data_IF_553121066939
#
_entry.id   IF_553121066939
#
_cell.length_a   1.000
_cell.length_b   1.000
_cell.length_c   1.000
_cell.angle_alpha   90.00
_cell.angle_beta   90.00
_cell.angle_gamma   90.00
#
_symmetry.space_group_name_H-M   'P 1'
#
loop_
_entity.id
_entity.type
_entity.pdbx_description
1 polymer ?
#
# COMPACT_ATOMS: atom_id res chain seq x y z
N UNK A 1 -7.18 19.61 -11.03
CA UNK A 1 -5.85 19.91 -10.64
C UNK A 1 -4.83 19.23 -12.08
N UNK A 2 -4.35 21.09 -12.20
CA UNK A 2 -3.56 20.94 -13.99
C UNK A 2 -2.51 19.84 -14.32
N UNK A 3 -2.11 19.49 -13.16
CA UNK A 3 -0.63 18.47 -13.49
C UNK A 3 -1.56 16.70 -13.03
N UNK A 4 -2.90 16.11 -13.04
CA UNK A 4 -3.16 14.97 -12.86
C UNK A 4 -2.59 14.14 -13.77
N UNK A 5 -2.93 14.59 -14.99
CA UNK A 5 -2.79 13.78 -16.79
C UNK A 5 -1.08 13.67 -16.84
N UNK A 6 -0.32 14.85 -16.56
CA UNK A 6 1.17 14.62 -16.08
C UNK A 6 1.71 13.75 -15.73
N UNK A 7 1.22 13.32 -14.00
CA UNK A 7 1.36 12.45 -13.23
C UNK A 7 1.12 11.23 -13.58
N UNK A 8 -0.26 11.24 -14.34
CA UNK A 8 -0.46 9.21 -14.32
C UNK A 8 0.07 8.96 -15.91
N UNK A 9 0.26 9.87 -16.69
CA UNK A 9 1.61 9.48 -17.99
C UNK A 9 2.97 9.82 -17.57
N UNK A 10 3.56 9.96 -16.46
CA UNK A 10 5.17 10.13 -16.03
C UNK A 10 4.73 8.63 -15.20
N UNK A 11 4.42 7.94 -14.53
CA UNK A 11 3.97 6.69 -13.88
C UNK A 11 3.59 5.41 -14.89
N UNK A 12 2.91 5.68 -15.83
CA UNK A 12 2.77 4.51 -16.85
C UNK A 12 3.70 4.70 -17.60
N UNK A 13 4.35 5.81 -18.07
CA UNK A 13 5.69 5.61 -18.82
C UNK A 13 6.72 5.15 -17.81
N UNK A 14 7.18 5.47 -16.36
CA UNK A 14 8.43 4.66 -15.76
C UNK A 14 7.70 3.10 -15.84
N UNK A 15 6.40 2.69 -15.78
CA UNK A 15 6.56 1.21 -15.33
C UNK A 15 6.59 0.56 -16.81
N UNK A 16 6.09 1.08 -18.00
CA UNK A 16 6.70 0.67 -19.23
C UNK A 16 8.80 0.73 -19.53
N UNK A 17 9.22 1.70 -18.90
CA UNK A 17 10.65 1.29 -19.13
C UNK A 17 11.29 0.75 -18.04
N UNK A 18 10.37 0.39 -16.85
CA UNK A 18 11.15 -0.65 -15.93
C UNK A 18 10.72 -2.05 -16.10
N UNK A 19 9.69 -2.68 -17.12
CA UNK A 19 8.82 -3.76 -17.37
C UNK A 19 9.83 -3.68 -18.95
N UNK A 20 10.30 -2.88 -19.71
CA UNK A 20 10.97 -3.41 -20.72
C UNK A 20 12.72 -3.56 -20.58
N UNK A 21 12.82 -3.16 -19.37
CA UNK A 21 14.48 -3.44 -18.87
C UNK A 21 14.24 -4.59 -17.80
N UNK A 22 13.49 -5.53 -17.68
CA UNK A 22 13.56 -7.08 -17.16
C UNK A 22 12.93 -6.55 -15.70
N UNK A 23 12.40 -5.60 -15.25
CA UNK A 23 11.50 -5.49 -14.38
C UNK A 23 10.72 -6.27 -13.91
N UNK A 24 10.57 -6.86 -12.30
CA UNK A 24 9.70 -7.69 -11.72
C UNK A 24 8.23 -7.56 -12.45
N UNK A 25 6.96 -8.27 -11.63
CA UNK A 25 5.83 -7.76 -12.22
C UNK A 25 4.93 -7.34 -10.61
N UNK A 26 5.50 -6.17 -10.37
CA UNK A 26 4.89 -5.85 -8.78
C UNK A 26 4.13 -4.13 -8.85
N UNK A 27 3.40 -4.29 -8.42
CA UNK A 27 2.72 -3.03 -8.33
C UNK A 27 3.71 -1.83 -7.71
N UNK A 28 3.33 -0.30 -7.83
CA UNK A 28 3.82 0.75 -7.15
C UNK A 28 2.88 1.92 -6.80
N UNK A 29 2.25 2.58 -5.88
CA UNK A 29 1.46 3.62 -5.47
C UNK A 29 2.35 4.94 -5.63
N UNK A 30 2.71 5.74 -5.92
CA UNK A 30 2.99 7.25 -5.94
C UNK A 30 2.05 8.20 -5.39
N UNK A 31 2.46 9.09 -4.83
CA UNK A 31 2.05 10.58 -4.26
C UNK A 31 3.15 11.47 -4.63
N UNK A 32 2.72 12.80 -5.37
CA UNK A 32 3.74 13.63 -5.80
C UNK A 32 3.17 14.96 -4.96
N UNK A 33 4.39 15.47 -4.56
CA UNK A 33 4.16 16.69 -3.86
C UNK A 33 3.92 17.83 -4.92
N UNK A 34 2.93 18.61 -4.18
CA UNK A 34 2.24 20.01 -4.84
C UNK A 34 3.26 20.73 -5.18
N UNK A 35 4.14 21.31 -4.71
CA UNK A 35 5.33 22.29 -4.37
C UNK A 35 6.46 21.83 -5.76
N UNK A 36 6.11 20.80 -5.82
CA UNK A 36 7.62 20.25 -6.81
C UNK A 36 7.10 20.23 -8.29
N UNK A 37 7.19 20.75 -9.28
CA UNK A 37 6.20 20.54 -10.54
C UNK A 37 6.44 19.51 -11.35
N UNK A 38 5.92 18.91 -12.26
CA UNK A 38 6.72 17.76 -13.31
C UNK A 38 6.75 18.73 -14.15
N UNK A 39 8.69 19.41 -14.52
CA UNK A 39 9.32 20.05 -15.58
C UNK A 39 9.74 19.11 -16.97
N UNK A 40 10.22 17.58 -16.80
CA UNK A 40 10.40 16.97 -17.92
C UNK A 40 9.65 15.55 -17.65
N UNK A 41 8.60 15.29 -18.34
CA UNK A 41 7.76 13.78 -18.12
C UNK A 41 9.40 12.29 -18.70
N UNK A 42 10.32 12.50 -19.80
CA UNK A 42 10.39 11.48 -20.05
C UNK A 42 11.68 11.68 -18.64
N UNK A 43 12.84 12.31 -18.65
CA UNK A 43 13.40 12.80 -17.47
C UNK A 43 12.91 12.09 -16.08
N UNK A 44 11.46 11.99 -15.46
CA UNK A 44 11.62 12.24 -14.86
C UNK A 44 10.99 10.13 -14.48
N UNK A 45 10.17 10.12 -15.44
CA UNK A 45 9.71 8.60 -15.48
C UNK A 45 11.10 7.84 -15.89
N UNK A 46 12.47 7.82 -16.51
CA UNK A 46 13.43 7.55 -15.87
C UNK A 46 14.02 7.09 -14.66
N UNK A 47 13.74 8.32 -14.16
CA UNK A 47 14.45 8.30 -12.65
C UNK A 47 13.44 7.13 -11.82
N UNK A 48 12.08 7.47 -12.22
CA UNK A 48 11.06 6.58 -11.24
C UNK A 48 11.72 4.85 -11.45
N UNK A 49 12.15 4.76 -12.85
CA UNK A 49 11.87 3.29 -13.43
C UNK A 49 13.45 2.42 -12.38
N UNK A 50 14.07 3.63 -12.46
CA UNK A 50 15.23 3.32 -11.74
C UNK A 50 15.25 2.91 -10.15
N UNK A 51 14.91 4.19 -9.41
CA UNK A 51 13.95 3.81 -8.20
C UNK A 51 13.57 2.56 -7.81
N UNK A 52 12.44 2.07 -9.06
CA UNK A 52 11.12 0.81 -8.77
C UNK A 52 12.58 -0.42 -8.99
N UNK A 53 13.64 -0.42 -9.84
CA UNK A 53 14.20 -1.49 -9.92
C UNK A 53 15.40 -1.53 -8.56
N UNK A 54 15.83 -0.68 -8.06
CA UNK A 54 16.82 -0.69 -6.42
C UNK A 54 15.51 -1.13 -5.44
N UNK A 55 14.08 -1.04 -5.50
CA UNK A 55 13.41 -1.55 -4.36
C UNK A 55 12.68 -2.82 -4.91
N UNK A 56 12.46 -3.16 -6.08
CA UNK A 56 11.84 -4.57 -6.08
C UNK A 56 12.27 -6.00 -5.55
N UNK A 57 13.32 -5.70 -4.82
CA UNK A 57 13.47 -6.75 -3.89
C UNK A 57 13.19 -6.78 -2.73
N UNK A 58 12.36 -5.45 -2.50
CA UNK A 58 11.96 -5.39 -0.84
C UNK A 58 10.58 -6.12 -0.69
N UNK A 59 10.18 -6.43 1.19
CA UNK A 59 8.89 -6.67 1.02
C UNK A 59 7.65 -5.74 0.71
N UNK A 60 6.30 -6.11 0.54
CA UNK A 60 5.29 -4.50 0.15
C UNK A 60 5.37 -4.25 1.49
N UNK A 61 5.20 -2.64 1.47
CA UNK A 61 5.20 -1.44 2.44
C UNK A 61 5.38 0.11 1.96
N UNK A 62 5.75 0.86 2.93
CA UNK A 62 6.18 1.70 2.27
C UNK A 62 7.18 2.10 2.35
N UNK A 63 7.94 2.69 1.34
CA UNK A 63 9.22 2.72 0.59
C UNK A 63 9.79 4.14 1.76
N UNK A 64 11.28 4.06 2.47
CA UNK A 64 11.78 5.48 3.17
C UNK A 64 12.03 6.33 1.88
N UNK A 65 11.92 7.67 2.70
CA UNK A 65 12.21 8.56 1.81
C UNK A 65 13.39 8.97 0.56
N UNK A 66 14.47 8.17 1.48
CA UNK A 66 15.72 8.43 1.00
C UNK A 66 15.85 7.24 0.22
N UNK A 67 15.25 6.73 -0.02
CA UNK A 67 15.02 5.50 -1.81
C UNK A 67 14.81 6.87 -2.85
N UNK A 68 14.20 7.56 -2.71
CA UNK A 68 13.44 8.72 -3.74
C UNK A 68 13.90 10.15 -3.49
N UNK A 69 15.20 9.81 -2.42
CA UNK A 69 15.16 11.78 -2.63
C UNK A 69 16.07 12.20 -3.66
N UNK A 70 16.06 11.99 -4.75
CA UNK A 70 16.84 12.22 -5.88
C UNK A 70 15.64 12.94 -6.96
N UNK A 71 14.51 12.46 -6.41
CA UNK A 71 13.09 12.50 -6.87
C UNK A 71 12.72 13.15 -6.32
N UNK A 72 12.51 15.15 -6.27
CA UNK A 72 11.17 16.21 -5.40
C UNK A 72 10.44 16.02 -6.18
N UNK A 73 9.81 15.60 -6.89
CA UNK A 73 8.42 15.48 -7.51
C UNK A 73 7.63 14.56 -6.59
N UNK A 74 8.31 13.16 -6.25
CA UNK A 74 7.65 12.38 -5.56
C UNK A 74 7.51 12.57 -3.93
N UNK A 75 6.72 12.39 -3.33
CA UNK A 75 6.16 12.83 -1.86
C UNK A 75 6.29 11.12 -1.14
N UNK A 76 5.90 10.65 -1.92
CA UNK A 76 5.55 9.30 -1.28
C UNK A 76 5.43 7.81 -2.07
N UNK A 77 5.96 6.43 -1.67
CA UNK A 77 6.00 5.75 -2.77
C UNK A 77 5.61 4.37 -1.60
N UNK A 78 4.85 3.54 -2.33
CA UNK A 78 4.47 2.26 -2.18
C UNK A 78 4.68 0.84 -2.83
N UNK A 79 5.43 0.18 -2.04
CA UNK A 79 5.50 -1.00 -3.19
C UNK A 79 4.52 -2.18 -2.57
N UNK A 80 3.74 -2.76 -3.43
CA UNK A 80 3.25 -4.23 -3.43
C UNK A 80 4.07 -5.15 -3.84
N UNK A 81 4.63 -6.00 -3.16
CA UNK A 81 5.54 -7.10 -3.86
C UNK A 81 5.18 -8.54 -4.28
N UNK A 82 3.94 -8.14 -4.14
CA UNK A 82 2.96 -9.39 -5.10
C UNK A 82 3.51 -9.60 -6.39
N UNK A 83 3.44 -9.99 -7.24
CA UNK A 83 3.63 -10.40 -8.47
C UNK A 83 2.07 -10.67 -9.03
N UNK A 84 1.46 -10.00 -9.58
CA UNK A 84 0.54 -10.02 -10.70
C UNK A 84 0.83 -10.39 -12.31
N UNK A 85 -0.29 -10.51 -12.72
CA UNK A 85 -0.34 -10.83 -14.20
C UNK A 85 -0.32 -9.54 -15.07
N UNK A 86 -0.69 -8.12 -14.58
CA UNK A 86 -0.78 -7.33 -15.33
C UNK A 86 -0.89 -6.24 -13.72
N UNK A 87 -0.14 -5.90 -13.52
CA UNK A 87 0.18 -4.77 -12.54
C UNK A 87 0.22 -3.54 -13.08
N UNK A 88 -1.04 -2.87 -12.48
CA UNK A 88 -0.53 -1.05 -12.43
C UNK A 88 -0.21 -0.20 -11.46
N UNK A 89 0.57 0.40 -11.96
CA UNK A 89 1.33 1.43 -11.05
C UNK A 89 0.49 2.60 -11.51
N UNK A 90 0.35 3.43 -10.25
CA UNK A 90 -1.04 5.07 -9.57
C UNK A 90 -0.67 5.68 -9.49
N UNK A 91 -1.24 6.63 -9.37
CA UNK A 91 -1.17 7.73 -8.68
C UNK A 91 -1.75 7.92 -7.51
N UNK A 92 -1.56 8.32 -6.39
CA UNK A 92 -3.05 7.78 -5.15
C UNK A 92 -2.45 9.64 -4.69
N UNK A 93 -3.82 9.99 -3.85
CA UNK A 93 -3.38 10.93 -2.75
C UNK A 93 -2.97 10.26 -1.59
N UNK A 94 -1.76 9.88 -1.13
CA UNK A 94 -1.47 9.55 0.68
C UNK A 94 -1.15 10.84 1.47
N UNK A 95 -1.54 10.89 2.25
CA UNK A 95 -1.53 11.42 3.90
C UNK A 95 -0.05 10.57 4.14
N UNK A 96 1.01 11.18 5.32
CA UNK A 96 1.84 9.79 6.23
C UNK A 96 1.11 10.41 7.03
N UNK A 97 0.44 8.80 7.95
CA UNK A 97 -0.24 9.14 9.00
C UNK A 97 0.18 7.61 10.09
N UNK A 98 0.04 7.92 11.48
CA UNK A 98 0.38 6.79 11.76
C UNK A 98 0.10 5.30 11.60
N UNK A 99 0.89 4.60 12.80
CA UNK A 99 1.28 3.17 11.94
C UNK A 99 0.26 2.28 12.78
N UNK A 100 -0.88 1.22 12.62
CA UNK A 100 -1.67 0.65 13.31
C UNK A 100 -0.92 -0.36 14.47
N UNK A 101 -0.89 -0.34 15.55
CA UNK A 101 0.07 -0.83 16.27
C UNK A 101 -0.86 -2.79 16.38
N UNK A 102 -0.04 -3.25 16.49
CA UNK A 102 -0.49 -4.54 16.65
C UNK A 102 -1.28 -4.67 18.00
N UNK A 103 -1.23 -3.67 18.99
CA UNK A 103 -2.15 -3.86 20.35
C UNK A 103 -3.72 -3.33 19.70
N UNK A 104 -3.62 -2.57 18.82
CA UNK A 104 -4.80 -1.67 18.73
C UNK A 104 -5.49 -2.83 17.70
N UNK A 105 -4.67 -3.32 16.58
CA UNK A 105 -5.75 -4.48 15.88
C UNK A 105 -5.95 -6.02 16.68
N UNK A 106 -5.13 -6.51 17.89
CA UNK A 106 -6.17 -7.09 19.09
C UNK A 106 -7.44 -6.69 19.53
N UNK A 107 -7.16 -4.89 20.15
CA UNK A 107 -8.43 -4.47 20.71
C UNK A 107 -9.28 -4.55 19.65
N UNK A 108 -9.35 -4.47 18.15
CA UNK A 108 -10.74 -4.58 17.51
C UNK A 108 -11.25 -5.62 17.44
N UNK A 109 -9.83 -6.86 16.75
CA UNK A 109 -10.45 -8.59 17.36
C UNK A 109 -11.41 -8.41 18.44
N UNK A 110 -10.86 -8.49 19.77
CA UNK A 110 -11.49 -8.89 20.70
C UNK A 110 -12.85 -8.06 21.11
N UNK A 111 -13.27 -6.79 20.53
CA UNK A 111 -14.11 -6.05 20.49
C UNK A 111 -14.94 -6.94 19.64
N UNK A 112 -15.06 -7.28 18.40
CA UNK A 112 -15.69 -8.25 17.54
C UNK A 112 -16.12 -9.68 17.84
N UNK A 113 -15.05 -9.76 18.76
CA UNK A 113 -15.35 -11.28 19.16
C UNK A 113 -16.07 -10.99 20.33
N UNK A 114 -16.33 -10.22 20.90
CA UNK A 114 -17.64 -9.69 21.87
C UNK A 114 -19.05 -9.80 21.22
N UNK A 115 -18.80 -9.09 20.74
CA UNK A 115 -19.71 -8.47 19.52
C UNK A 115 -20.68 -9.86 18.43
N UNK A 116 -19.74 -10.62 18.67
CA UNK A 116 -19.93 -12.05 18.06
C UNK A 116 -21.38 -12.92 18.53
N UNK A 117 -21.50 -12.87 19.53
CA UNK A 117 -22.60 -13.62 20.33
C UNK A 117 -24.09 -12.96 19.66
N UNK A 118 -23.92 -12.05 19.05
CA UNK A 118 -25.13 -11.23 18.47
C UNK A 118 -25.25 -11.57 17.30
N UNK A 119 -24.52 -12.27 16.65
CA UNK A 119 -24.66 -12.64 15.43
C UNK A 119 -24.84 -13.84 14.94
N UNK A 120 -25.84 -13.55 13.86
CA UNK A 120 -26.73 -15.23 13.29
C UNK A 120 -25.79 -16.08 13.09
N UNK A 121 -26.33 -17.51 13.48
CA UNK A 121 -24.89 -18.63 13.67
C UNK A 121 -24.92 -19.16 12.59
N UNK A 122 -23.65 -19.51 11.78
CA UNK A 122 -22.95 -20.13 10.58
C UNK A 122 -21.87 -20.62 10.61
N UNK A 123 -21.50 -21.50 9.66
CA UNK A 123 -20.63 -22.25 9.84
C UNK A 123 -19.51 -21.93 10.47
N UNK A 124 -19.11 -20.35 10.00
CA UNK A 124 -17.67 -20.06 10.05
C UNK A 124 -17.93 -18.09 10.04
N UNK A 125 -17.05 -17.48 10.90
CA UNK A 125 -17.15 -16.22 11.22
C UNK A 125 -15.82 -15.58 10.30
N UNK A 126 -15.65 -14.77 9.25
CA UNK A 126 -14.77 -14.31 8.81
C UNK A 126 -14.06 -12.75 9.39
N UNK A 127 -13.19 -12.12 9.90
CA UNK A 127 -13.08 -10.39 10.38
C UNK A 127 -12.32 -10.55 9.14
N UNK A 128 -13.06 -9.43 8.15
CA UNK A 128 -12.30 -7.77 7.66
C UNK A 128 -12.06 -6.98 8.05
N UNK A 129 -11.07 -6.39 8.69
CA UNK A 129 -10.78 -5.33 9.09
C UNK A 129 -10.03 -4.30 7.84
N UNK A 130 -10.97 -3.04 7.29
CA UNK A 130 -10.27 -2.48 6.40
C UNK A 130 -9.84 -1.21 6.71
N UNK A 131 -8.60 -1.60 6.49
CA UNK A 131 -7.48 0.16 6.49
C UNK A 131 -7.65 1.15 5.44
N UNK A 132 -8.27 2.39 5.88
CA UNK A 132 -8.67 3.50 5.09
C UNK A 132 -7.43 4.44 5.07
N UNK A 133 -6.47 4.79 4.35
CA UNK A 133 -6.23 5.82 4.52
C UNK A 133 -6.68 7.21 3.85
N UNK A 134 -7.30 7.26 3.19
CA UNK A 134 -7.86 8.66 2.64
C UNK A 134 -8.77 9.37 3.76
N UNK A 135 -8.80 8.70 4.94
CA UNK A 135 -9.16 10.03 6.26
C UNK A 135 -7.88 10.33 7.16
N UNK A 136 -7.07 11.11 7.32
CA UNK A 136 -6.15 11.83 7.66
C UNK A 136 -6.21 11.39 9.34
N UNK A 137 -7.24 10.54 10.05
CA UNK A 137 -7.77 10.68 11.42
C UNK A 137 -7.67 9.27 12.04
N UNK A 138 -7.22 8.32 10.75
CA UNK A 138 -6.86 6.82 10.56
C UNK A 138 -5.82 6.22 10.73
N UNK A 139 -5.23 5.53 11.22
CA UNK A 139 -3.86 4.77 10.82
C UNK A 139 -3.61 4.12 9.77
N UNK A 140 -2.66 4.37 8.67
CA UNK A 140 -2.34 4.40 7.45
C UNK A 140 -0.94 3.56 6.82
N UNK A 141 -0.62 2.71 7.90
CA UNK A 141 0.46 1.79 7.50
C UNK A 141 -0.28 0.29 8.67
N UNK A 142 0.38 -0.79 8.19
CA UNK A 142 -0.03 -2.19 9.03
C UNK A 142 1.41 -2.69 9.32
N UNK A 143 1.32 -2.67 10.92
CA UNK A 143 2.71 -3.22 11.32
C UNK A 143 2.45 -5.17 10.78
N UNK A 144 3.43 -5.43 9.64
CA UNK A 144 3.36 -6.48 8.92
C UNK A 144 3.51 -7.89 9.59
N UNK A 145 5.23 -7.34 10.86
CA UNK A 145 5.85 -8.23 10.91
C UNK A 145 5.01 -8.93 12.59
N UNK A 146 4.83 -10.56 12.73
CA UNK A 146 4.03 -10.28 13.89
C UNK A 146 2.63 -10.71 13.84
N UNK A 147 1.70 -10.24 12.34
CA UNK A 147 0.41 -10.90 12.12
C UNK A 147 -0.27 -11.84 12.23
N UNK A 148 0.88 -13.05 12.14
CA UNK A 148 0.79 -14.29 12.16
C UNK A 148 0.41 -14.60 13.40
N UNK A 149 0.91 -14.00 14.40
CA UNK A 149 0.49 -14.30 15.90
C UNK A 149 -0.86 -13.94 15.91
N UNK A 150 -1.90 -13.00 15.29
CA UNK A 150 -2.91 -12.92 15.92
C UNK A 150 -3.85 -13.91 15.46
N UNK A 151 -4.59 -14.80 16.73
CA UNK A 151 -5.70 -15.77 17.33
C UNK A 151 -6.60 -14.85 17.42
N UNK A 152 -7.55 -15.89 17.26
CA UNK A 152 -9.13 -15.48 17.50
C UNK A 152 -9.91 -16.86 18.03
N UNK A 153 -10.52 -16.98 18.74
CA UNK A 153 -11.21 -18.05 19.09
C UNK A 153 -12.83 -18.40 18.74
N UNK A 154 -13.39 -17.07 17.72
CA UNK A 154 -14.75 -17.08 17.10
C UNK A 154 -14.23 -16.81 15.06
N UNK A 155 -13.25 -16.08 14.80
CA UNK A 155 -13.09 -16.40 13.85
C UNK A 155 -11.86 -16.86 13.19
N UNK A 156 -12.94 -17.77 12.18
CA UNK A 156 -11.85 -18.32 11.43
C UNK A 156 -10.19 -18.34 10.47
N UNK A 157 -10.60 -16.84 10.46
CA UNK A 157 -9.89 -16.01 9.59
C UNK A 157 -10.08 -14.54 10.06
N UNK A 158 -8.90 -13.85 10.47
CA UNK A 158 -8.79 -12.31 10.58
C UNK A 158 -7.72 -11.73 9.59
N UNK A 159 -8.77 -10.91 8.79
CA UNK A 159 -8.23 -10.05 7.18
C UNK A 159 -8.04 -8.76 7.22
N UNK A 160 -6.75 -8.53 6.48
CA UNK A 160 -6.69 -6.95 7.07
C UNK A 160 -6.19 -6.35 5.77
N UNK A 161 -7.04 -5.25 5.43
CA UNK A 161 -7.25 -5.20 3.37
C UNK A 161 -6.79 -3.34 3.52
N UNK A 162 -6.09 -3.08 2.79
CA UNK A 162 -5.36 -2.12 2.41
C UNK A 162 -6.14 -1.86 1.04
N UNK A 163 -7.11 -1.53 0.92
CA UNK A 163 -7.92 -1.51 -0.23
C UNK A 163 -7.13 -0.56 -1.25
N UNK A 164 -6.38 0.22 -1.15
CA UNK A 164 -5.94 1.33 -2.20
C UNK A 164 -4.91 0.59 -3.27
N UNK A 165 -3.97 0.09 -1.84
CA UNK A 165 -2.52 -0.70 -1.95
C UNK A 165 -2.70 -2.08 -2.71
N UNK A 166 -4.14 -2.79 -2.60
CA UNK A 166 -4.09 -3.86 -3.19
C UNK A 166 -2.95 -4.80 -1.84
N UNK A 167 -2.89 -4.19 -0.90
CA UNK A 167 -2.37 -5.43 0.31
C UNK A 167 -3.55 -5.98 1.30
N UNK A 168 -2.90 -7.19 1.43
CA UNK A 168 -3.95 -8.31 1.95
C UNK A 168 -3.10 -8.76 3.01
N UNK A 169 -3.32 -9.29 4.48
CA UNK A 169 -2.75 -10.07 5.52
C UNK A 169 -3.84 -11.03 5.50
N UNK A 170 -3.48 -11.93 6.23
CA UNK A 170 -3.84 -12.95 6.35
C UNK A 170 -3.67 -14.02 7.92
N UNK A 171 -4.14 -14.20 9.08
CA UNK A 171 -4.47 -14.52 10.09
C UNK A 171 -5.17 -15.57 10.19
N UNK A 172 -4.99 -17.13 11.35
CA UNK A 172 -5.82 -18.24 11.15
C UNK A 172 -5.98 -17.79 12.79
#
# INVERSE_FOLDING_TARGET
QVQQKAREAVVSKAQQVYLANGGKRIELSFSFDKVAPIRGQAKLANKIAAVAKNIDGLKTGSIRKDAFKGIPELSFVYLNARKYEDPKWRVVQCYSGQLMSMEKLRAIVGAKEAQSKYYQRCDAYWLIVVVDFINRAQDQEIHINGFEKIASTVFEKVIVYKTHFGHVLEAK
#
